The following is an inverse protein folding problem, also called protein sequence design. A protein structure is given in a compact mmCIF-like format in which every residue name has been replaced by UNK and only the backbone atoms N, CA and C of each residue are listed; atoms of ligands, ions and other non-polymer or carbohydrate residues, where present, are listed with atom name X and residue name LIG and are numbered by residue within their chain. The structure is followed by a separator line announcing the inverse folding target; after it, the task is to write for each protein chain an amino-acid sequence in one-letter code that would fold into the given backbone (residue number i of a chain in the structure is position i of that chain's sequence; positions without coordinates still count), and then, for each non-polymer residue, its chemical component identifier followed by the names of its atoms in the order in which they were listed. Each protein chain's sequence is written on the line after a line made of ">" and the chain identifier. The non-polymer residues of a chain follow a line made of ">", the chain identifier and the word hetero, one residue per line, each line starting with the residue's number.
data_IF_393800025125
#
_entry.id   IF_393800025125
#
_cell.length_a   1.000
_cell.length_b   1.000
_cell.length_c   1.000
_cell.angle_alpha   90.00
_cell.angle_beta   90.00
_cell.angle_gamma   90.00
#
_symmetry.space_group_name_H-M   'P 1'
#
loop_
_entity.id
_entity.type
_entity.pdbx_description
1 polymer ?
#
# COMPACT_ATOMS: atom_id res chain seq x y z
N UNK A 1 11.33 34.08 -25.55
CA UNK A 1 10.32 34.67 -26.74
C UNK A 1 9.70 33.54 -27.69
N UNK A 2 8.08 33.19 -27.01
CA UNK A 2 7.29 31.98 -27.96
C UNK A 2 6.56 32.30 -28.97
N UNK A 3 6.70 31.65 -30.08
CA UNK A 3 5.62 31.90 -30.98
C UNK A 3 3.91 32.00 -30.73
N UNK A 4 2.93 32.85 -30.80
CA UNK A 4 1.83 32.77 -30.88
C UNK A 4 1.28 31.46 -31.68
N UNK A 5 1.68 30.37 -31.59
CA UNK A 5 1.04 29.32 -31.91
C UNK A 5 0.24 28.12 -31.25
N UNK A 6 -0.26 27.31 -32.06
CA UNK A 6 -1.29 26.52 -31.09
C UNK A 6 -0.20 24.98 -31.02
N UNK A 7 0.27 24.25 -29.92
CA UNK A 7 1.01 23.52 -29.90
C UNK A 7 0.00 22.27 -29.49
N UNK A 8 0.44 20.29 -30.48
CA UNK A 8 -0.93 19.81 -29.91
C UNK A 8 -0.76 19.31 -28.82
N UNK A 9 -1.53 17.95 -28.83
CA UNK A 9 -2.04 17.43 -27.48
C UNK A 9 -0.92 17.29 -25.86
N UNK A 10 -1.19 18.03 -25.37
CA UNK A 10 -0.25 18.48 -24.04
C UNK A 10 0.05 17.08 -23.11
N UNK A 11 -1.75 16.75 -22.63
CA UNK A 11 -1.78 15.88 -21.60
C UNK A 11 -1.39 14.25 -22.51
N UNK A 12 -1.97 14.25 -23.69
CA UNK A 12 -1.18 13.06 -23.83
C UNK A 12 0.29 12.56 -23.64
N UNK A 13 1.40 13.84 -24.22
CA UNK A 13 2.41 13.73 -24.55
C UNK A 13 3.36 13.53 -23.18
N UNK A 14 2.68 14.27 -21.86
CA UNK A 14 3.21 14.09 -20.54
C UNK A 14 2.83 13.00 -19.73
N UNK A 15 1.93 11.58 -20.16
CA UNK A 15 1.50 10.87 -19.50
C UNK A 15 2.62 10.00 -20.01
N UNK A 16 3.01 8.56 -19.20
CA UNK A 16 3.56 7.34 -19.69
C UNK A 16 2.64 6.16 -20.28
N UNK A 17 3.00 5.39 -20.78
CA UNK A 17 2.07 4.40 -21.01
C UNK A 17 2.62 2.81 -19.62
N UNK A 18 1.33 2.72 -18.95
CA UNK A 18 1.49 2.53 -17.64
C UNK A 18 1.34 0.53 -17.90
N UNK A 19 2.04 0.28 -16.82
CA UNK A 19 2.48 -1.69 -17.49
C UNK A 19 2.31 -2.13 -15.98
N UNK A 20 1.55 -3.15 -16.24
CA UNK A 20 1.44 -4.19 -14.76
C UNK A 20 1.71 -5.57 -15.10
N UNK A 21 2.20 -5.86 -14.06
CA UNK A 21 2.68 -7.37 -13.96
C UNK A 21 2.65 -8.04 -12.84
N UNK A 22 1.56 -9.61 -12.70
CA UNK A 22 1.35 -10.03 -11.97
C UNK A 22 1.86 -11.23 -12.00
N UNK A 23 2.57 -12.14 -10.37
CA UNK A 23 2.84 -13.37 -10.52
C UNK A 23 2.66 -13.89 -9.36
N UNK A 24 1.78 -15.00 -9.64
CA UNK A 24 1.53 -16.09 -8.77
C UNK A 24 1.97 -17.42 -8.35
N UNK A 25 2.75 -18.19 -7.72
CA UNK A 25 2.97 -19.52 -7.60
C UNK A 25 2.13 -20.27 -6.25
N UNK A 26 1.67 -21.19 -5.93
CA UNK A 26 1.55 -21.52 -4.84
C UNK A 26 1.27 -22.87 -5.20
N UNK A 27 1.70 -23.91 -3.71
CA UNK A 27 1.72 -25.30 -3.50
C UNK A 27 0.69 -25.41 -2.60
N UNK A 28 -0.09 -26.68 -3.00
CA UNK A 28 -1.02 -27.05 -1.85
C UNK A 28 -1.32 -28.70 -1.76
N UNK A 29 -1.24 -28.87 -0.96
CA UNK A 29 -1.46 -30.57 -0.55
C UNK A 29 -2.77 -30.53 0.36
N UNK A 30 -3.44 -31.72 0.47
CA UNK A 30 -4.57 -32.37 1.32
C UNK A 30 -5.15 -33.51 1.72
N UNK A 31 -5.03 -34.05 2.62
CA UNK A 31 -5.54 -35.29 3.56
C UNK A 31 -6.29 -35.44 4.11
N UNK A 32 -6.52 -36.40 4.61
CA UNK A 32 -7.83 -36.60 5.34
C UNK A 32 -7.81 -35.78 6.40
N UNK A 33 -6.77 -35.87 7.16
CA UNK A 33 -6.19 -35.60 8.68
C UNK A 33 -5.21 -34.07 8.43
N UNK A 34 -5.26 -33.48 7.55
CA UNK A 34 -4.45 -32.40 6.86
C UNK A 34 -4.14 -31.48 5.79
N UNK A 35 -4.20 -30.55 5.96
CA UNK A 35 -4.11 -29.36 4.76
C UNK A 35 -2.73 -28.69 5.02
N UNK A 36 -1.97 -28.46 3.91
CA UNK A 36 -1.39 -27.21 3.85
C UNK A 36 -1.47 -26.35 2.49
N UNK A 37 -0.91 -24.91 2.44
CA UNK A 37 -0.72 -24.21 1.29
C UNK A 37 -0.32 -23.59 1.39
N UNK A 38 0.63 -22.99 0.50
CA UNK A 38 2.05 -22.23 0.63
C UNK A 38 1.56 -21.56 -0.99
N UNK A 39 1.89 -19.81 -0.65
CA UNK A 39 1.75 -19.24 -1.95
C UNK A 39 2.59 -17.98 -1.82
N UNK A 40 3.33 -17.49 -2.85
CA UNK A 40 3.99 -16.10 -2.92
C UNK A 40 3.43 -15.60 -4.35
N UNK A 41 3.29 -14.06 -4.22
CA UNK A 41 2.86 -13.32 -5.02
C UNK A 41 3.73 -12.14 -5.28
N UNK A 42 3.78 -11.47 -6.37
CA UNK A 42 4.93 -10.70 -6.52
C UNK A 42 3.41 -9.77 -7.77
N UNK A 43 3.61 -8.36 -7.59
CA UNK A 43 2.69 -7.70 -8.23
C UNK A 43 3.85 -6.38 -8.59
N UNK A 44 4.27 -5.70 -9.55
CA UNK A 44 4.78 -4.52 -10.31
C UNK A 44 4.38 -3.89 -11.04
N UNK A 45 4.01 -3.08 -11.05
CA UNK A 45 3.02 -1.93 -11.56
C UNK A 45 3.85 -0.35 -11.81
N UNK A 46 4.10 -0.22 -13.04
CA UNK A 46 4.50 1.09 -13.49
C UNK A 46 2.95 2.03 -13.60
N UNK A 47 2.56 2.76 -12.82
CA UNK A 47 1.54 3.71 -13.76
C UNK A 47 1.71 4.59 -14.85
N UNK A 48 0.48 5.15 -15.11
CA UNK A 48 0.74 6.47 -16.46
C UNK A 48 1.29 7.73 -16.27
N UNK A 49 1.33 7.81 -14.91
CA UNK A 49 2.06 8.99 -14.43
C UNK A 49 4.07 8.99 -14.47
N UNK A 50 4.40 9.72 -15.18
CA UNK A 50 5.87 9.45 -14.81
C UNK A 50 6.49 9.34 -13.71
N UNK A 51 7.18 8.09 -13.65
CA UNK A 51 7.70 7.95 -12.60
C UNK A 51 7.17 7.27 -10.84
N UNK A 52 5.69 7.34 -11.30
CA UNK A 52 4.75 6.67 -10.58
C UNK A 52 5.22 4.92 -10.47
N UNK A 53 5.60 4.27 -9.64
CA UNK A 53 5.49 2.64 -9.16
C UNK A 53 4.69 2.23 -7.86
N UNK A 54 4.55 0.93 -8.18
CA UNK A 54 3.68 0.10 -7.03
C UNK A 54 4.32 -1.32 -7.02
N UNK A 55 4.92 -1.86 -5.87
CA UNK A 55 5.56 -3.39 -6.16
C UNK A 55 5.21 -3.51 -4.21
N UNK A 56 4.57 -4.78 -4.59
CA UNK A 56 3.92 -5.86 -4.02
C UNK A 56 4.07 -7.33 -4.06
N UNK A 57 5.19 -7.71 -2.49
CA UNK A 57 5.37 -8.58 -2.50
C UNK A 57 4.52 -9.47 -1.43
N UNK A 58 3.64 -10.79 -1.51
CA UNK A 58 2.73 -11.36 -0.83
C UNK A 58 3.58 -12.62 -0.18
N UNK A 59 3.74 -13.44 0.86
CA UNK A 59 3.26 -15.02 1.00
C UNK A 59 2.77 -15.42 2.72
N UNK A 60 1.65 -16.35 1.51
CA UNK A 60 0.78 -16.79 2.90
C UNK A 60 0.64 -18.05 3.03
N UNK A 61 0.80 -18.87 3.79
CA UNK A 61 1.30 -19.62 4.25
C UNK A 61 0.06 -20.27 5.22
N UNK A 62 -0.90 -21.61 4.89
CA UNK A 62 -1.87 -21.64 5.43
C UNK A 62 -1.52 -23.65 5.87
N UNK A 63 -1.41 -23.64 7.02
CA UNK A 63 -1.55 -25.19 7.11
C UNK A 63 -2.76 -25.66 8.49
N UNK A 64 -3.41 -27.14 8.51
CA UNK A 64 -3.99 -27.53 9.66
C UNK A 64 -3.72 -29.24 9.60
N UNK A 65 -4.07 -29.64 11.08
CA UNK A 65 -3.75 -31.05 11.15
C UNK A 65 -4.70 -31.21 12.39
N UNK A 66 -5.37 -32.62 11.88
CA UNK A 66 -5.85 -33.59 13.14
C UNK A 66 -4.97 -34.26 13.84
N UNK A 67 -4.19 -34.06 14.71
CA UNK A 67 -2.89 -35.08 15.29
C UNK A 67 -3.72 -36.21 16.01
N UNK A 68 -4.87 -36.12 16.55
CA UNK A 68 -5.93 -37.56 16.70
C UNK A 68 -7.17 -37.18 17.17
N UNK A 69 -7.84 -38.19 17.70
CA UNK A 69 -9.13 -37.79 17.56
C UNK A 69 -9.45 -36.61 18.60
N UNK A 70 -8.33 -36.58 19.46
CA UNK A 70 -8.73 -35.43 20.39
C UNK A 70 -8.22 -34.08 20.70
N UNK A 71 -7.19 -33.71 19.23
CA UNK A 71 -6.63 -32.20 19.10
C UNK A 71 -6.44 -32.24 17.41
N UNK A 72 -7.22 -31.23 17.31
CA UNK A 72 -6.59 -30.58 15.82
C UNK A 72 -6.14 -29.29 15.80
N UNK A 73 -5.26 -28.53 14.81
CA UNK A 73 -4.23 -27.11 15.08
C UNK A 73 -4.57 -26.83 13.91
N UNK A 74 -5.01 -25.43 13.86
CA UNK A 74 -5.23 -24.57 12.20
C UNK A 74 -4.18 -23.45 12.42
N UNK A 75 -4.12 -22.60 11.12
CA UNK A 75 -3.24 -21.56 11.29
C UNK A 75 -2.68 -20.92 10.16
N UNK A 76 -2.38 -19.79 10.31
CA UNK A 76 -2.64 -19.28 8.73
C UNK A 76 -1.69 -17.72 9.29
N UNK A 77 -1.07 -17.56 8.10
CA UNK A 77 0.42 -16.22 8.32
C UNK A 77 0.44 -16.05 7.47
N UNK A 78 0.77 -14.74 7.06
CA UNK A 78 0.37 -13.89 6.04
C UNK A 78 1.40 -12.76 6.14
N UNK A 79 2.32 -12.80 5.24
CA UNK A 79 3.67 -11.79 5.23
C UNK A 79 3.19 -10.70 3.87
N UNK A 80 3.23 -9.15 3.69
CA UNK A 80 2.91 -8.51 2.84
C UNK A 80 3.97 -7.42 2.99
N UNK A 81 4.81 -6.94 1.34
CA UNK A 81 5.50 -5.79 1.69
C UNK A 81 4.72 -4.91 0.28
N UNK A 82 4.74 -3.79 0.82
CA UNK A 82 4.03 -2.81 -0.52
C UNK A 82 4.58 -1.51 -0.81
N UNK A 83 5.42 -1.13 -1.48
CA UNK A 83 6.18 -0.07 -1.69
C UNK A 83 5.41 0.91 -2.95
N UNK A 84 5.08 2.45 -2.59
CA UNK A 84 4.36 3.00 -3.94
C UNK A 84 5.91 4.11 -3.95
N UNK A 85 5.93 4.26 -4.65
CA UNK A 85 7.12 5.63 -5.34
C UNK A 85 6.47 6.52 -6.17
N UNK A 86 6.32 8.01 -5.92
CA UNK A 86 6.16 8.84 -6.91
C UNK A 86 4.77 8.83 -7.38
N UNK A 87 3.98 8.63 -6.28
CA UNK A 87 2.35 8.87 -6.12
C UNK A 87 1.93 10.42 -6.59
N UNK A 88 1.14 10.40 -7.66
CA UNK A 88 0.41 11.83 -8.12
C UNK A 88 -0.06 12.79 -7.17
N UNK A 89 0.47 13.81 -6.67
CA UNK A 89 -0.24 14.93 -6.13
C UNK A 89 -1.45 15.90 -6.91
N UNK A 90 -2.09 15.47 -6.53
CA UNK A 90 -3.27 16.13 -7.48
C UNK A 90 -4.08 17.60 -6.92
N UNK A 91 -3.07 17.94 -5.62
CA UNK A 91 -3.27 19.51 -5.30
C UNK A 91 -3.06 20.62 -6.00
N UNK A 92 -3.43 21.75 -5.86
CA UNK A 92 -2.81 22.68 -6.71
C UNK A 92 -1.31 23.11 -7.11
N UNK A 93 -0.28 22.75 -6.48
CA UNK A 93 0.98 22.40 -6.56
C UNK A 93 1.14 21.25 -6.85
N UNK A 94 0.44 20.20 -7.36
CA UNK A 94 0.83 18.76 -8.31
C UNK A 94 0.80 19.25 -9.99
N UNK A 95 1.78 18.22 -10.16
CA UNK A 95 2.48 18.32 -11.33
C UNK A 95 1.20 18.09 -12.92
N UNK A 96 0.52 17.98 -11.94
CA UNK A 96 -1.19 18.03 -13.12
C UNK A 96 -1.59 19.44 -12.85
N UNK A 97 -1.84 19.94 -12.05
CA UNK A 97 -2.53 21.41 -11.38
C UNK A 97 -1.61 22.58 -12.90
N UNK A 98 -0.28 21.87 -12.21
CA UNK A 98 0.40 22.92 -13.13
C UNK A 98 0.40 22.59 -14.87
N UNK A 99 0.77 21.46 -14.89
CA UNK A 99 0.44 20.76 -16.24
C UNK A 99 -0.64 21.65 -17.23
N UNK A 100 -1.96 21.89 -16.72
CA UNK A 100 -3.17 21.96 -16.57
C UNK A 100 -3.25 23.62 -17.14
N UNK A 101 -2.25 24.59 -16.46
CA UNK A 101 -1.83 25.42 -16.37
C UNK A 101 -1.09 26.02 -17.68
N UNK A 102 -0.53 25.56 -18.22
CA UNK A 102 0.43 25.72 -19.55
C UNK A 102 -0.19 26.30 -20.40
N UNK A 103 -0.35 27.44 -21.45
CA UNK A 103 -0.47 27.83 -22.15
C UNK A 103 -0.15 27.24 -23.59
N UNK A 104 -1.53 27.03 -24.69
CA UNK A 104 -1.33 26.61 -25.92
C UNK A 104 -0.33 26.92 -26.93
N UNK A 105 0.53 27.68 -26.47
CA UNK A 105 1.26 27.94 -27.33
C UNK A 105 3.02 28.00 -26.51
N UNK A 106 3.77 27.28 -25.41
CA UNK A 106 4.34 26.71 -24.98
C UNK A 106 4.73 25.39 -25.48
N UNK A 107 5.34 24.58 -25.87
CA UNK A 107 5.57 23.16 -26.07
C UNK A 107 6.24 22.63 -25.05
N UNK A 108 5.72 21.09 -24.54
CA UNK A 108 6.37 20.53 -23.10
C UNK A 108 7.41 19.78 -23.74
N UNK A 109 7.89 19.51 -24.95
CA UNK A 109 9.09 19.15 -24.93
C UNK A 109 10.25 20.15 -24.66
N UNK A 110 10.23 21.59 -24.79
CA UNK A 110 10.62 22.45 -24.39
C UNK A 110 11.02 23.03 -22.94
N UNK A 111 9.77 22.25 -22.19
CA UNK A 111 9.71 22.01 -20.38
C UNK A 111 10.51 21.33 -19.83
N UNK A 112 11.22 19.83 -20.85
CA UNK A 112 11.71 18.46 -20.28
C UNK A 112 12.88 19.03 -19.59
N UNK A 113 13.42 20.18 -19.99
CA UNK A 113 14.83 20.53 -19.60
C UNK A 113 14.45 22.02 -18.35
N UNK A 114 13.94 21.16 -17.20
CA UNK A 114 13.18 21.75 -16.45
C UNK A 114 14.31 22.61 -15.41
N UNK A 115 15.95 22.39 -15.22
CA UNK A 115 17.01 22.58 -14.45
C UNK A 115 17.84 22.95 -15.49
N UNK A 116 18.60 24.18 -14.75
CA UNK A 116 19.60 24.59 -15.62
C UNK A 116 20.85 24.45 -14.85
N UNK A 117 20.99 24.78 -13.67
CA UNK A 117 22.23 24.70 -12.50
C UNK A 117 21.65 23.90 -11.37
N UNK A 118 21.32 22.96 -11.62
CA UNK A 118 20.47 21.48 -10.45
C UNK A 118 19.17 22.30 -9.71
N UNK A 119 19.61 23.74 -8.96
CA UNK A 119 18.35 23.66 -8.29
C UNK A 119 17.09 24.47 -8.92
N UNK A 120 17.81 25.43 -9.70
CA UNK A 120 16.57 26.26 -10.66
C UNK A 120 15.83 25.91 -11.46
N UNK A 121 14.36 25.72 -11.63
CA UNK A 121 13.63 25.68 -12.52
C UNK A 121 13.60 26.24 -13.99
N UNK A 122 13.49 25.46 -14.95
CA UNK A 122 12.95 26.53 -16.15
C UNK A 122 11.37 26.55 -16.45
N UNK A 123 11.02 27.58 -16.44
CA UNK A 123 9.95 27.92 -16.92
C UNK A 123 9.23 29.18 -18.06
N UNK A 124 8.23 28.75 -18.12
CA UNK A 124 7.38 30.27 -19.38
C UNK A 124 7.43 31.25 -19.04
N UNK A 125 7.16 31.27 -17.49
CA UNK A 125 6.64 32.35 -16.66
C UNK A 125 7.59 33.03 -15.71
N UNK A 126 7.80 34.44 -15.15
CA UNK A 126 8.69 34.83 -14.55
C UNK A 126 8.78 34.27 -13.45
N UNK A 127 9.88 34.45 -12.77
CA UNK A 127 10.18 34.06 -10.94
C UNK A 127 8.90 33.82 -10.04
N UNK A 128 8.00 35.01 -10.41
CA UNK A 128 6.69 35.38 -9.42
C UNK A 128 5.68 34.82 -9.87
N UNK A 129 5.60 34.10 -10.55
CA UNK A 129 4.03 33.57 -11.24
C UNK A 129 3.31 32.38 -10.33
N UNK A 130 4.10 31.94 -9.30
CA UNK A 130 3.63 30.83 -8.43
C UNK A 130 3.37 29.86 -9.34
N UNK A 131 3.87 29.36 -10.66
CA UNK A 131 3.17 28.55 -11.42
C UNK A 131 5.15 27.33 -11.71
N UNK A 132 4.86 26.39 -11.52
CA UNK A 132 5.73 26.27 -11.65
C UNK A 132 5.85 24.62 -13.23
N UNK A 133 7.31 24.87 -13.45
CA UNK A 133 7.79 23.60 -14.57
C UNK A 133 6.93 22.41 -14.38
N UNK A 134 5.98 21.69 -14.87
CA UNK A 134 5.32 19.99 -14.38
C UNK A 134 6.42 19.29 -13.96
N UNK A 135 7.59 19.44 -15.43
CA UNK A 135 8.71 18.17 -15.46
C UNK A 135 9.73 18.34 -13.66
N UNK A 136 9.95 19.88 -13.35
CA UNK A 136 10.45 19.98 -11.96
C UNK A 136 9.83 19.12 -11.15
N UNK A 137 8.43 19.78 -11.19
CA UNK A 137 7.68 19.26 -9.52
C UNK A 137 7.37 17.82 -9.83
N UNK A 138 7.71 17.06 -11.10
CA UNK A 138 7.55 15.37 -11.44
C UNK A 138 8.93 15.26 -10.83
N UNK A 139 10.01 15.37 -10.68
CA UNK A 139 12.03 14.87 -10.77
C UNK A 139 12.27 15.64 -9.85
N UNK A 140 11.54 16.59 -8.83
CA UNK A 140 12.34 17.71 -7.92
C UNK A 140 11.46 16.87 -6.42
N UNK A 141 9.92 16.65 -6.88
CA UNK A 141 9.23 15.95 -5.58
C UNK A 141 8.96 14.65 -5.43
N UNK A 142 9.74 14.13 -4.47
CA UNK A 142 9.69 12.59 -4.36
C UNK A 142 8.42 12.13 -3.68
N UNK A 143 7.58 11.27 -3.27
CA UNK A 143 7.47 10.61 -2.37
C UNK A 143 7.06 9.24 -1.84
N UNK A 144 7.51 8.60 -1.20
CA UNK A 144 7.35 7.27 -1.02
C UNK A 144 6.37 6.26 0.45
N UNK A 145 6.51 5.73 0.04
CA UNK A 145 5.68 4.86 1.04
C UNK A 145 5.54 2.91 0.91
N UNK A 146 6.12 2.58 2.15
CA UNK A 146 6.51 1.57 2.04
C UNK A 146 6.04 1.00 3.43
N UNK A 147 5.11 -0.07 3.46
CA UNK A 147 4.32 -0.87 4.37
C UNK A 147 4.43 -2.35 4.43
N UNK A 148 5.25 -3.04 5.67
CA UNK A 148 5.36 -3.91 5.99
C UNK A 148 4.16 -4.43 6.56
N UNK A 149 3.44 -5.44 6.50
CA UNK A 149 2.01 -6.12 7.27
C UNK A 149 2.72 -8.07 7.54
N UNK A 150 2.73 -7.79 8.57
CA UNK A 150 2.27 -9.55 9.64
C UNK A 150 0.84 -9.78 9.87
N UNK A 151 0.05 -10.94 9.68
CA UNK A 151 -0.83 -11.24 10.25
C UNK A 151 -1.21 -12.33 10.04
N UNK A 152 -2.13 -13.11 11.08
CA UNK A 152 -2.49 -14.35 11.10
C UNK A 152 -3.21 -14.71 11.94
N UNK A 153 -3.58 -16.16 12.41
CA UNK A 153 -4.21 -16.83 13.41
C UNK A 153 -3.36 -18.26 13.45
N UNK A 154 -3.53 -18.46 14.73
CA UNK A 154 -3.26 -20.25 15.33
C UNK A 154 -4.56 -20.41 15.80
N UNK A 155 -5.02 -21.36 16.08
CA UNK A 155 -5.71 -21.78 16.23
C UNK A 155 -5.74 -23.25 16.85
N UNK A 156 -6.89 -23.92 18.22
CA UNK A 156 -6.04 -25.29 18.54
C UNK A 156 -7.84 -25.74 18.83
N UNK A 157 -7.78 -26.92 19.11
CA UNK A 157 -9.60 -27.67 19.14
C UNK A 157 -8.89 -28.72 19.82
N UNK A 158 -9.48 -28.64 21.17
CA UNK A 158 -9.18 -30.10 22.35
C UNK A 158 -10.94 -30.83 22.79
N UNK A 159 -10.92 -31.94 22.04
CA UNK A 159 -12.22 -32.56 22.00
C UNK A 159 -12.06 -33.70 23.01
N UNK A 160 -12.38 -33.28 24.46
CA UNK A 160 -12.58 -33.65 25.87
C UNK A 160 -13.37 -35.08 25.43
N UNK A 161 -14.92 -35.16 25.03
CA UNK A 161 -15.50 -35.77 24.35
C UNK A 161 -16.25 -35.76 23.18
N UNK A 162 -17.16 -36.64 22.26
CA UNK A 162 -17.86 -36.48 21.39
C UNK A 162 -19.10 -35.15 21.43
N UNK A 163 -19.40 -34.66 22.73
CA UNK A 163 -19.84 -33.95 22.92
C UNK A 163 -19.50 -32.40 23.95
N UNK A 164 -18.24 -32.51 24.46
CA UNK A 164 -17.32 -31.32 25.26
C UNK A 164 -16.26 -31.10 24.49
N UNK A 165 -16.23 -30.05 23.84
CA UNK A 165 -15.11 -29.55 23.18
C UNK A 165 -14.57 -27.86 23.16
N UNK A 166 -13.45 -28.15 23.21
CA UNK A 166 -12.56 -26.60 23.85
C UNK A 166 -12.02 -25.55 22.42
N UNK A 167 -12.03 -24.63 21.89
CA UNK A 167 -11.49 -24.03 21.43
C UNK A 167 -10.93 -22.98 21.49
N UNK A 168 -9.42 -23.02 20.74
CA UNK A 168 -8.43 -21.95 21.63
C UNK A 168 -7.99 -21.26 19.84
N UNK A 169 -8.26 -20.05 19.90
CA UNK A 169 -8.02 -19.21 19.12
C UNK A 169 -7.04 -17.63 19.58
N UNK A 170 -6.03 -17.86 18.58
CA UNK A 170 -4.84 -16.16 19.01
C UNK A 170 -4.66 -15.74 17.25
N UNK A 171 -5.49 -14.90 16.83
CA UNK A 171 -4.67 -13.74 15.74
C UNK A 171 -4.16 -12.54 16.09
N UNK A 172 -3.36 -11.94 15.24
CA UNK A 172 -2.61 -10.84 15.82
C UNK A 172 -2.33 -10.02 14.26
N UNK A 173 -2.45 -9.02 13.91
CA UNK A 173 -2.25 -7.98 12.94
C UNK A 173 -1.49 -7.19 13.57
N UNK A 174 -0.19 -6.89 12.50
CA UNK A 174 1.26 -6.15 12.37
C UNK A 174 1.88 -5.63 11.49
N UNK A 175 1.70 -3.99 11.58
CA UNK A 175 2.07 -3.14 10.26
C UNK A 175 3.32 -2.12 10.70
N UNK A 176 4.01 -1.74 9.97
CA UNK A 176 4.75 -0.67 10.15
C UNK A 176 4.82 -0.06 8.86
N UNK A 177 4.69 1.10 8.53
CA UNK A 177 4.75 2.22 7.04
C UNK A 177 5.16 3.25 7.69
N UNK A 178 6.52 3.36 6.61
CA UNK A 178 6.89 4.46 6.45
C UNK A 178 6.87 5.17 5.38
N UNK A 179 6.22 6.66 5.56
CA UNK A 179 6.48 7.34 4.63
C UNK A 179 7.31 8.45 4.70
N UNK A 180 7.82 8.74 3.37
CA UNK A 180 9.17 9.56 2.68
C UNK A 180 8.40 10.72 1.65
N UNK A 181 8.57 11.70 1.85
CA UNK A 181 8.51 13.10 1.12
C UNK A 181 9.89 13.87 0.80
N UNK A 182 10.12 13.82 -0.01
CA UNK A 182 11.87 14.95 -0.26
C UNK A 182 10.81 16.36 -1.20
N UNK A 183 11.31 17.40 -1.19
CA UNK A 183 10.67 18.57 -2.14
C UNK A 183 11.99 18.94 -2.31
N UNK A 184 12.76 19.05 -3.23
CA UNK A 184 13.89 20.28 -3.67
C UNK A 184 13.25 21.97 -3.17
N UNK A 185 13.92 22.77 -2.92
CA UNK A 185 13.59 23.82 -3.00
C UNK A 185 14.01 24.62 -4.77
N UNK A 186 13.18 25.35 -4.83
CA UNK A 186 13.36 25.75 -6.53
C UNK A 186 14.29 27.49 -6.24
N UNK A 187 14.32 27.70 -5.36
CA UNK A 187 15.30 28.96 -4.59
C UNK A 187 14.69 30.17 -5.70
N UNK A 188 13.36 30.02 -5.61
CA UNK A 188 12.51 30.93 -5.96
C UNK A 188 11.90 32.09 -4.66
N UNK A 189 12.95 33.14 -4.62
CA UNK A 189 12.03 34.14 -3.67
C UNK A 189 11.26 34.95 -4.03
N UNK A 190 9.29 34.39 -3.99
CA UNK A 190 8.55 34.89 -3.94
C UNK A 190 7.60 35.92 -3.49
N UNK A 191 7.29 36.65 -3.32
CA UNK A 191 6.23 37.43 -2.34
C UNK A 191 4.90 36.76 -2.51
N UNK A 192 4.80 35.40 -2.95
CA UNK A 192 3.41 34.87 -3.67
C UNK A 192 3.06 34.27 -2.13
N UNK A 193 2.01 34.63 -1.73
CA UNK A 193 0.90 33.70 -0.79
C UNK A 193 0.91 31.84 -0.79
N UNK A 194 1.63 31.30 -1.89
CA UNK A 194 2.28 30.26 -2.02
C UNK A 194 3.40 30.08 -1.05
N UNK A 195 3.06 28.87 0.22
CA UNK A 195 4.57 28.61 0.98
C UNK A 195 5.41 27.96 -0.13
N UNK A 196 6.71 29.01 -0.55
CA UNK A 196 7.78 28.69 -1.37
C UNK A 196 8.49 28.07 -0.28
N UNK A 197 8.66 26.48 -1.06
CA UNK A 197 9.80 25.68 -0.56
C UNK A 197 10.68 26.22 -1.30
N UNK A 198 11.72 27.04 -0.30
CA UNK A 198 13.04 27.97 -0.79
C UNK A 198 14.44 26.96 -0.84
N UNK A 199 13.72 25.92 0.14
CA UNK A 199 14.52 25.24 0.44
C UNK A 199 14.62 23.77 0.41
N UNK A 200 15.85 22.74 0.05
CA UNK A 200 15.17 21.54 0.37
C UNK A 200 14.48 21.22 1.36
N UNK A 201 13.60 20.34 1.52
CA UNK A 201 12.68 19.84 2.53
C UNK A 201 12.62 18.44 2.71
N UNK A 202 12.32 17.58 3.69
CA UNK A 202 12.47 16.20 3.70
C UNK A 202 11.13 15.90 5.33
N UNK A 203 10.51 14.91 4.49
CA UNK A 203 9.20 14.99 5.54
C UNK A 203 9.80 13.26 5.97
N UNK A 204 9.49 12.79 6.92
CA UNK A 204 9.99 10.99 7.16
C UNK A 204 8.57 10.81 8.43
N UNK A 205 7.65 9.82 8.01
CA UNK A 205 6.70 9.44 9.14
C UNK A 205 7.00 7.74 9.34
N UNK A 206 7.04 7.66 10.48
CA UNK A 206 6.74 5.96 11.13
C UNK A 206 5.86 5.80 11.95
N UNK A 207 4.54 4.90 11.21
CA UNK A 207 3.85 4.23 11.74
C UNK A 207 3.37 3.08 12.41
N UNK A 208 3.36 2.06 13.35
CA UNK A 208 3.23 1.16 14.00
C UNK A 208 2.29 0.41 14.25
N UNK A 209 1.45 -0.33 14.18
CA UNK A 209 0.51 -0.86 14.50
C UNK A 209 0.26 -2.50 14.76
N UNK A 210 -0.07 -2.62 16.00
CA UNK A 210 -0.43 -3.93 16.95
C UNK A 210 -1.60 -3.71 17.13
N UNK A 211 -1.93 -5.16 16.67
CA UNK A 211 -3.61 -5.52 17.02
C UNK A 211 -3.76 -6.99 17.67
N UNK A 212 -4.19 -7.81 18.69
CA UNK A 212 -4.08 -9.42 18.90
C UNK A 212 -5.02 -9.76 19.47
N UNK A 213 -6.38 -10.44 19.30
CA UNK A 213 -7.40 -11.45 19.42
C UNK A 213 -6.86 -12.51 20.55
N UNK A 214 -7.19 -12.58 21.60
CA UNK A 214 -7.49 -14.17 21.98
C UNK A 214 -8.90 -14.46 22.02
N UNK A 215 -9.34 -15.20 22.27
CA UNK A 215 -10.54 -16.45 22.06
C UNK A 215 -10.48 -17.65 22.17
N UNK A 216 -11.71 -17.82 23.61
CA UNK A 216 -11.57 -19.06 24.00
C UNK A 216 -12.61 -19.94 23.93
N UNK A 217 -13.38 -20.62 23.67
CA UNK A 217 -14.89 -21.16 23.24
C UNK A 217 -14.74 -22.34 24.21
N UNK A 218 -15.96 -22.70 25.25
CA UNK A 218 -16.20 -23.82 25.76
C UNK A 218 -17.92 -24.45 25.11
N UNK A 219 -17.88 -25.31 24.42
CA UNK A 219 -18.91 -25.91 23.53
C UNK A 219 -19.15 -27.34 24.41
N UNK A 220 -20.48 -27.28 24.63
CA UNK A 220 -21.33 -28.64 24.69
C UNK A 220 -22.23 -28.68 24.22
N UNK A 221 -22.14 -29.67 23.44
CA UNK A 221 -23.49 -30.25 22.70
C UNK A 221 -24.14 -31.68 22.99
N UNK A 222 -25.26 -32.23 24.21
CA UNK A 222 -25.48 -33.22 24.21
C UNK A 222 -26.97 -33.84 24.43
N UNK A 223 -27.31 -35.01 23.58
CA UNK A 223 -28.20 -35.37 23.45
C UNK A 223 -28.40 -36.04 24.66
N UNK A 224 -29.35 -35.65 25.64
CA UNK A 224 -29.96 -36.28 26.85
C UNK A 224 -31.21 -37.08 26.88
N UNK A 225 -32.22 -37.04 26.30
CA UNK A 225 -32.88 -38.12 25.97
C UNK A 225 -33.06 -37.96 23.93
N UNK A 226 -34.25 -38.63 23.57
CA UNK A 226 -34.54 -38.77 22.38
C UNK A 226 -35.71 -37.30 22.10
N UNK A 227 -36.17 -36.80 23.37
CA UNK A 227 -36.60 -35.47 22.90
C UNK A 227 -36.24 -33.96 24.05
N UNK A 228 -34.82 -33.85 24.20
CA UNK A 228 -33.85 -33.47 24.62
C UNK A 228 -32.72 -33.19 24.79
N UNK A 229 -32.27 -32.29 23.93
CA UNK A 229 -30.82 -31.60 23.41
C UNK A 229 -30.41 -30.61 24.36
N UNK A 230 -29.40 -30.75 25.18
CA UNK A 230 -28.55 -29.62 25.34
C UNK A 230 -27.38 -28.90 24.74
N UNK A 231 -27.42 -27.46 24.51
CA UNK A 231 -26.64 -27.12 23.94
C UNK A 231 -26.12 -26.00 25.18
N UNK A 232 -24.77 -25.91 25.35
CA UNK A 232 -24.07 -24.77 26.35
C UNK A 232 -22.73 -24.23 25.57
N UNK A 233 -22.70 -23.13 25.89
CA UNK A 233 -21.45 -22.16 25.16
C UNK A 233 -21.00 -21.14 25.99
N UNK A 234 -19.79 -21.17 26.58
CA UNK A 234 -18.97 -20.13 27.12
C UNK A 234 -17.90 -19.67 26.21
N UNK A 235 -18.09 -18.33 26.30
CA UNK A 235 -17.21 -17.83 25.15
C UNK A 235 -16.12 -16.52 26.30
N UNK A 236 -15.34 -16.67 25.93
CA UNK A 236 -14.19 -15.67 26.32
C UNK A 236 -13.36 -15.03 25.22
N UNK A 237 -13.32 -13.70 25.45
CA UNK A 237 -12.25 -12.71 24.37
C UNK A 237 -12.08 -11.41 24.84
N UNK A 238 -10.60 -11.24 24.51
CA UNK A 238 -9.66 -10.11 25.26
C UNK A 238 -8.93 -10.12 23.71
N UNK A 239 -9.09 -8.48 23.65
CA UNK A 239 -8.69 -8.05 22.33
C UNK A 239 -7.31 -7.44 22.58
#
# INVERSE_FOLDING_TARGET
>A
TYAFSKYGNKLKDYFDTGFAQNHNVSVSNVTDKSHFRASFGSSNNKGVFPNEKLNRINLDLNAGMEMNKYLSMDGKISLSRTKAEDRPYFGTYGAIAQLMGIPNNIRLNDLKQYSTDGNAHVNWTGPTAGIRNPYYVLNQRHNSDERWRAFGYYGMKINFTDWLHLSAKYAFDYYRTRIEETNAGDGINGESSIKDITDDEMNREEQNFFESNAEIVLMGDKQLTDNFRLLSLIHISEP
#
